data_IF_109201217570
#
_entry.id   IF_109201217570
#
_cell.length_a   1.000
_cell.length_b   1.000
_cell.length_c   1.000
_cell.angle_alpha   90.00
_cell.angle_beta   90.00
_cell.angle_gamma   90.00
#
_symmetry.space_group_name_H-M   'P 1'
#
loop_
_entity.id
_entity.type
_entity.pdbx_description
1 polymer ?
#
# COMPACT_ATOMS: atom_id res chain seq x y z
N UNK A 1 11.76 1.32 17.76
CA UNK A 1 11.33 1.05 16.26
C UNK A 1 10.56 0.17 16.75
N UNK A 2 9.07 -0.19 16.16
CA UNK A 2 8.09 -1.23 16.02
C UNK A 2 8.32 -1.50 14.45
N UNK A 3 8.41 -3.06 14.08
CA UNK A 3 7.72 -3.31 12.85
C UNK A 3 6.58 -4.78 12.93
N UNK A 4 5.09 -4.63 12.13
CA UNK A 4 4.87 -5.40 11.55
C UNK A 4 5.23 -5.43 10.14
N UNK A 5 5.92 -6.91 9.91
CA UNK A 5 5.63 -7.26 8.36
C UNK A 5 4.51 -8.75 8.01
N UNK A 6 3.65 -8.12 7.29
CA UNK A 6 2.60 -9.50 6.59
C UNK A 6 3.26 -9.88 5.58
N UNK A 7 4.09 -11.00 5.86
CA UNK A 7 4.06 -12.03 4.26
C UNK A 7 3.12 -12.45 3.94
N UNK A 8 2.68 -11.38 2.51
CA UNK A 8 1.46 -12.39 1.98
C UNK A 8 1.73 -13.19 1.05
N UNK A 9 2.86 -14.13 0.88
CA UNK A 9 2.48 -15.68 0.20
C UNK A 9 2.86 -16.50 0.94
N UNK A 10 3.58 -16.45 2.12
CA UNK A 10 3.19 -17.39 3.38
C UNK A 10 1.63 -18.08 3.47
N UNK A 11 0.42 -16.83 3.35
CA UNK A 11 -0.67 -17.50 3.94
C UNK A 11 -1.87 -18.05 2.87
N UNK A 12 -1.26 -18.01 1.52
CA UNK A 12 -2.65 -18.55 0.78
C UNK A 12 -1.71 -19.29 -0.29
N UNK A 13 -0.22 -19.40 -1.03
CA UNK A 13 0.02 -20.25 -1.58
C UNK A 13 1.71 -20.62 -1.94
N UNK A 14 2.23 -21.60 -1.29
CA UNK A 14 2.79 -22.17 -1.18
C UNK A 14 4.60 -22.08 -2.15
N UNK A 15 3.71 -21.68 -3.45
CA UNK A 15 4.62 -21.84 -4.84
C UNK A 15 5.75 -20.00 -4.09
N UNK A 16 5.13 -19.22 -3.62
CA UNK A 16 5.96 -18.35 -3.76
C UNK A 16 6.79 -18.36 -2.06
N UNK A 17 6.37 -19.41 -1.59
CA UNK A 17 7.87 -19.51 -0.32
C UNK A 17 9.29 -19.74 -0.33
N UNK A 18 9.72 -19.75 -1.93
CA UNK A 18 10.56 -20.03 -2.52
C UNK A 18 11.21 -19.37 -4.04
N UNK A 19 10.42 -18.19 -3.89
CA UNK A 19 11.29 -16.84 -4.56
C UNK A 19 12.86 -17.06 -4.48
N UNK A 20 13.80 -16.98 -4.33
CA UNK A 20 14.97 -16.61 -4.06
C UNK A 20 15.33 -15.26 -3.75
N UNK A 21 15.49 -15.09 -2.33
CA UNK A 21 15.69 -13.42 -2.19
C UNK A 21 16.88 -12.84 -2.98
N UNK A 22 16.45 -12.44 -4.47
CA UNK A 22 17.10 -11.59 -4.86
C UNK A 22 17.34 -9.93 -4.94
N UNK A 23 17.97 -9.68 -3.83
CA UNK A 23 18.23 -7.89 -3.13
C UNK A 23 17.90 -7.11 -4.79
N UNK A 24 18.52 -7.35 -5.69
CA UNK A 24 18.33 -6.94 -7.19
C UNK A 24 17.18 -7.38 -8.06
N UNK A 25 15.95 -8.08 -7.34
CA UNK A 25 14.83 -7.98 -7.93
C UNK A 25 14.02 -7.30 -7.39
N UNK A 26 13.30 -6.28 -8.15
CA UNK A 26 12.34 -5.41 -7.53
C UNK A 26 11.09 -6.00 -7.23
N UNK A 27 10.62 -7.22 -7.89
CA UNK A 27 9.51 -8.24 -7.38
C UNK A 27 9.96 -8.38 -5.62
N UNK A 28 10.86 -8.84 -4.95
CA UNK A 28 10.81 -9.40 -3.84
C UNK A 28 10.46 -8.48 -2.70
N UNK A 29 10.02 -6.93 -3.57
CA UNK A 29 9.46 -5.91 -2.48
C UNK A 29 7.84 -6.11 -2.53
N UNK A 30 7.55 -6.81 -2.79
CA UNK A 30 5.90 -7.23 -3.06
C UNK A 30 5.70 -8.40 -2.18
N UNK A 31 6.38 -9.25 -1.36
CA UNK A 31 6.04 -10.05 -1.06
C UNK A 31 5.84 -9.67 0.48
N UNK A 32 5.85 -8.81 1.05
CA UNK A 32 5.71 -8.46 1.90
C UNK A 32 5.55 -6.95 2.40
N UNK A 33 4.28 -7.10 3.35
CA UNK A 33 3.79 -5.54 3.65
C UNK A 33 3.67 -5.05 5.01
N UNK A 34 4.98 -3.83 5.07
CA UNK A 34 5.39 -3.71 6.24
C UNK A 34 4.69 -2.25 7.06
N UNK A 35 4.53 -2.60 7.74
CA UNK A 35 3.96 -1.06 8.79
C UNK A 35 5.05 -1.00 9.72
N UNK A 36 6.24 0.50 9.64
CA UNK A 36 7.19 0.94 10.70
C UNK A 36 6.42 1.70 11.31
N UNK A 37 6.79 1.57 12.48
CA UNK A 37 6.54 3.05 13.32
C UNK A 37 7.45 3.31 13.75
N UNK A 38 8.43 4.40 13.53
CA UNK A 38 10.10 4.46 13.84
C UNK A 38 9.90 6.22 14.29
N UNK A 39 10.74 6.81 15.20
CA UNK A 39 10.90 8.21 15.28
C UNK A 39 11.65 8.74 14.66
N UNK A 40 11.52 9.67 14.09
CA UNK A 40 12.19 10.53 12.97
C UNK A 40 13.33 10.33 12.63
N UNK A 41 14.66 10.06 14.41
CA UNK A 41 15.78 9.62 14.45
C UNK A 41 16.24 8.73 13.67
N UNK A 42 15.12 7.54 12.87
CA UNK A 42 16.02 6.44 12.94
C UNK A 42 16.66 6.68 11.30
N UNK A 43 17.48 5.30 10.79
CA UNK A 43 18.00 5.30 10.00
C UNK A 43 16.99 5.07 8.45
N UNK A 44 16.13 4.34 8.86
CA UNK A 44 14.73 3.88 7.63
C UNK A 44 13.98 5.00 7.30
N UNK A 45 14.32 6.23 7.15
CA UNK A 45 13.55 7.07 6.49
C UNK A 45 13.89 7.38 5.36
N UNK A 46 13.05 7.51 4.29
CA UNK A 46 13.33 7.71 2.82
C UNK A 46 13.15 9.46 2.53
N UNK A 47 14.81 9.83 2.85
CA UNK A 47 15.07 11.11 2.68
C UNK A 47 13.70 12.36 3.56
N UNK A 48 13.14 12.16 4.52
CA UNK A 48 12.23 13.31 5.15
C UNK A 48 12.92 13.17 6.11
N UNK A 49 12.57 14.38 6.86
CA UNK A 49 13.06 15.61 7.44
C UNK A 49 13.27 14.23 9.26
N UNK A 50 14.21 14.55 9.77
CA UNK A 50 14.86 13.83 11.15
C UNK A 50 14.32 14.85 12.55
N UNK A 51 13.11 14.36 13.34
CA UNK A 51 12.59 15.19 14.42
C UNK A 51 12.36 13.89 15.47
N UNK A 52 11.45 14.75 16.06
CA UNK A 52 11.03 14.15 17.68
C UNK A 52 9.78 13.04 17.99
N UNK A 53 9.38 12.97 17.12
CA UNK A 53 7.74 12.53 16.60
C UNK A 53 7.71 11.05 16.33
N UNK A 54 7.03 10.31 16.75
CA UNK A 54 6.75 8.75 16.55
C UNK A 54 5.63 9.29 14.78
N UNK A 55 6.23 8.82 13.99
CA UNK A 55 5.83 8.95 12.87
C UNK A 55 4.96 7.69 12.01
N UNK A 56 3.66 7.68 11.65
CA UNK A 56 3.31 7.17 10.28
C UNK A 56 3.70 7.80 9.16
N UNK A 57 4.40 6.94 7.95
CA UNK A 57 4.39 7.52 6.29
C UNK A 57 4.11 6.24 5.73
N UNK A 58 3.35 7.00 4.80
CA UNK A 58 3.00 6.19 3.46
C UNK A 58 2.99 7.17 2.43
N UNK A 59 3.52 6.71 1.08
CA UNK A 59 3.68 7.30 -0.22
C UNK A 59 1.87 6.96 -0.64
N UNK A 60 1.33 5.95 -0.11
CA UNK A 60 -0.22 5.68 -0.87
C UNK A 60 -1.24 6.80 -0.40
N UNK A 61 -1.31 8.45 -0.92
CA UNK A 61 -1.95 9.18 -0.79
C UNK A 61 -3.32 9.17 -1.81
N UNK A 62 -3.07 8.44 -2.36
CA UNK A 62 -4.03 8.11 -3.52
C UNK A 62 -4.98 6.08 -3.11
N UNK A 63 -5.53 6.12 -2.44
CA UNK A 63 -5.69 4.62 -2.01
C UNK A 63 -7.77 4.92 -1.60
N UNK A 64 -7.87 3.20 -2.01
CA UNK A 64 -9.28 3.15 -1.88
C UNK A 64 -9.52 3.24 -0.41
N UNK A 65 -11.16 3.42 -0.50
CA UNK A 65 -11.72 4.20 1.01
C UNK A 65 -11.42 3.50 2.05
N UNK A 66 -11.77 1.55 1.13
CA UNK A 66 -11.07 0.53 2.29
C UNK A 66 -9.93 0.36 3.05
N UNK A 67 -9.04 1.15 2.15
CA UNK A 67 -7.36 1.07 2.65
C UNK A 67 -7.36 2.22 3.35
N UNK A 68 -7.95 3.60 3.27
CA UNK A 68 -8.03 5.09 3.72
C UNK A 68 -8.35 4.76 4.93
N UNK A 69 -9.64 3.92 4.96
CA UNK A 69 -10.43 3.75 6.17
C UNK A 69 -9.45 3.08 6.84
N UNK A 70 -8.65 1.65 6.58
CA UNK A 70 -8.08 0.83 7.53
C UNK A 70 -6.67 1.87 7.88
N UNK A 71 -6.45 2.63 7.36
CA UNK A 71 -5.36 3.54 7.81
C UNK A 71 -5.51 4.43 8.49
N UNK A 72 -6.87 5.20 8.88
CA UNK A 72 -7.42 6.40 9.84
C UNK A 72 -7.76 5.60 11.44
N UNK A 73 -7.92 4.18 11.09
CA UNK A 73 -8.29 2.74 12.12
C UNK A 73 -7.00 3.11 12.90
N UNK A 74 -6.38 2.61 11.83
CA UNK A 74 -5.09 2.10 13.11
C UNK A 74 -4.32 3.87 13.34
N UNK A 75 -4.12 4.73 12.73
CA UNK A 75 -3.84 6.15 13.40
C UNK A 75 -4.41 6.28 14.48
N UNK A 76 -5.91 6.14 14.61
CA UNK A 76 -6.37 6.29 15.99
C UNK A 76 -6.53 5.68 17.31
N UNK A 77 -6.33 4.44 16.70
CA UNK A 77 -5.79 3.23 17.83
C UNK A 77 -4.14 3.44 17.97
N UNK A 78 -3.33 4.28 17.45
CA UNK A 78 -2.03 4.20 17.90
C UNK A 78 -2.36 5.24 18.94
N UNK A 79 -2.60 6.69 18.08
CA UNK A 79 -2.33 7.62 18.75
C UNK A 79 -3.34 7.68 19.82
N UNK A 80 -4.42 6.98 20.24
CA UNK A 80 -5.22 6.40 21.32
C UNK A 80 -4.38 5.70 22.72
N UNK A 81 -3.46 4.50 22.03
CA UNK A 81 -2.91 4.15 22.93
C UNK A 81 -1.75 4.54 23.73
N UNK A 82 -1.12 5.95 23.13
CA UNK A 82 0.07 6.48 23.22
C UNK A 82 -0.35 7.71 23.89
N UNK A 83 -1.67 8.52 23.98
CA UNK A 83 -1.85 9.87 24.02
C UNK A 83 -1.49 10.95 23.66
N UNK A 84 -1.60 10.52 22.27
CA UNK A 84 -0.59 11.09 20.78
C UNK A 84 -2.26 12.10 20.49
N UNK A 85 -1.15 12.98 19.25
CA UNK A 85 -2.06 13.78 18.64
C UNK A 85 -1.90 13.52 16.93
N UNK A 86 -3.12 13.63 16.11
CA UNK A 86 -2.37 13.72 15.23
C UNK A 86 -2.28 14.84 13.59
N UNK A 87 -1.58 14.50 12.68
CA UNK A 87 -1.25 15.55 11.78
C UNK A 87 -1.15 15.02 10.41
N UNK A 88 -2.07 15.27 9.75
CA UNK A 88 -2.65 15.24 8.37
C UNK A 88 -1.63 16.08 7.06
N UNK A 89 -0.68 17.25 7.93
CA UNK A 89 -0.20 18.65 6.93
C UNK A 89 0.56 18.63 6.93
N UNK A 90 1.50 17.68 7.02
CA UNK A 90 2.89 17.79 7.37
C UNK A 90 3.31 18.77 8.89
N UNK A 91 2.53 18.01 10.14
CA UNK A 91 3.05 19.01 11.08
C UNK A 91 2.28 20.11 11.68
N UNK A 92 1.89 20.85 10.10
CA UNK A 92 1.24 22.35 10.68
C UNK A 92 0.35 22.66 11.77
N UNK A 93 -0.72 21.25 11.79
CA UNK A 93 -1.52 21.42 12.55
C UNK A 93 -1.53 19.94 13.60
N UNK A 94 -2.27 19.86 14.78
CA UNK A 94 -2.55 18.53 15.10
C UNK A 94 -3.97 18.38 15.72
N UNK A 95 -4.53 17.04 15.59
CA UNK A 95 -5.50 17.09 15.53
C UNK A 95 -5.90 16.46 17.36
N UNK A 96 -6.55 16.26 18.26
CA UNK A 96 -7.07 15.07 18.99
C UNK A 96 -7.56 14.06 18.37
N UNK A 97 -7.30 13.00 18.88
CA UNK A 97 -8.46 11.58 18.59
C UNK A 97 -9.35 11.63 18.02
N UNK A 98 -10.31 12.53 19.15
CA UNK A 98 -11.48 12.66 18.42
C UNK A 98 -11.89 13.90 17.74
N UNK A 99 -11.25 14.97 17.54
CA UNK A 99 -11.25 15.80 16.45
C UNK A 99 -10.78 15.12 15.18
N UNK A 100 -10.42 14.43 15.06
CA UNK A 100 -10.04 13.77 14.10
C UNK A 100 -10.84 12.60 13.65
N UNK A 101 -11.33 12.25 14.64
CA UNK A 101 -12.54 11.09 14.18
C UNK A 101 -13.82 11.50 13.97
N UNK A 102 -14.16 12.97 14.31
CA UNK A 102 -15.12 13.83 14.18
C UNK A 102 -15.28 14.12 12.77
N UNK A 103 -13.62 14.82 12.49
CA UNK A 103 -13.47 15.31 10.70
C UNK A 103 -13.33 14.20 9.90
N UNK A 104 -13.58 12.57 10.06
CA UNK A 104 -13.52 11.57 9.03
C UNK A 104 -14.37 10.73 9.28
N UNK A 105 -15.34 11.12 9.98
CA UNK A 105 -16.44 10.66 10.65
C UNK A 105 -16.78 9.58 9.22
N UNK A 106 -16.86 10.33 7.91
CA UNK A 106 -17.65 9.63 6.60
C UNK A 106 -17.29 9.04 6.51
N UNK A 107 -15.71 8.68 6.55
CA UNK A 107 -14.66 7.15 6.54
C UNK A 107 -14.98 6.31 7.89
N UNK A 108 -14.51 6.57 9.04
CA UNK A 108 -14.49 5.88 9.75
C UNK A 108 -15.77 4.85 10.33
N UNK A 109 -17.13 5.82 9.93
CA UNK A 109 -18.39 5.57 10.06
C UNK A 109 -18.96 4.15 9.46
N UNK A 110 -18.14 3.84 8.42
CA UNK A 110 -18.26 2.60 6.96
C UNK A 110 -17.70 1.71 8.15
N UNK A 111 -19.01 0.68 7.45
CA UNK A 111 -18.59 -0.78 7.15
C UNK A 111 -17.58 -1.20 6.71
N UNK A 112 -16.82 -2.29 6.72
CA UNK A 112 -16.06 -2.82 5.98
C UNK A 112 -16.85 -3.52 4.65
N UNK A 113 -17.99 -3.56 4.55
CA UNK A 113 -18.66 -3.76 3.31
C UNK A 113 -19.27 -2.50 2.57
N UNK A 114 -19.29 -1.63 3.09
CA UNK A 114 -19.89 -0.47 2.35
C UNK A 114 -18.79 0.50 2.09
N UNK A 115 -16.93 0.42 2.51
CA UNK A 115 -16.22 0.99 2.55
C UNK A 115 -15.29 -0.26 0.99
N UNK A 116 -15.63 -1.55 0.68
CA UNK A 116 -15.21 -2.32 -0.37
C UNK A 116 -16.19 -1.84 -1.40
N UNK A 117 -17.68 -2.01 -1.15
CA UNK A 117 -18.33 -1.29 -2.57
C UNK A 117 -18.32 0.11 -3.11
N UNK A 118 -17.49 0.71 -2.26
CA UNK A 118 -17.30 2.23 -2.52
C UNK A 118 -15.81 2.16 -3.37
N UNK A 119 -15.05 1.47 -2.79
CA UNK A 119 -13.48 1.22 -3.43
C UNK A 119 -14.30 0.49 -4.85
N UNK A 120 -15.16 -0.34 -5.08
CA UNK A 120 -15.19 -0.92 -6.01
C UNK A 120 -15.47 -0.34 -7.35
N UNK A 121 -16.14 1.17 -6.70
CA UNK A 121 -16.71 1.86 -8.20
C UNK A 121 -15.47 2.71 -7.78
N UNK A 122 -14.71 3.48 -7.30
CA UNK A 122 -13.55 3.91 -7.27
C UNK A 122 -12.69 3.39 -8.28
N UNK A 123 -12.14 2.12 -8.02
CA UNK A 123 -11.06 1.51 -8.98
C UNK A 123 -11.50 1.32 -10.58
N UNK A 124 -13.05 1.45 -10.84
CA UNK A 124 -13.49 1.63 -12.67
C UNK A 124 -12.61 3.18 -12.88
N UNK A 125 -12.36 4.26 -12.25
CA UNK A 125 -11.99 5.49 -12.24
C UNK A 125 -10.52 5.50 -12.54
N UNK A 126 -10.11 4.59 -11.27
CA UNK A 126 -8.59 4.99 -10.84
C UNK A 126 -7.26 4.65 -12.05
N UNK A 127 -6.61 5.72 -12.04
CA UNK A 127 -5.36 5.69 -13.40
C UNK A 127 -4.73 4.42 -12.41
N UNK A 128 -4.07 3.26 -12.96
CA UNK A 128 -2.99 2.15 -11.88
C UNK A 128 -1.52 3.50 -12.26
N UNK A 129 -0.90 3.21 -11.31
CA UNK A 129 0.45 4.24 -11.45
C UNK A 129 1.33 3.15 -12.32
N UNK A 130 1.56 3.89 -13.43
CA UNK A 130 2.29 3.08 -14.41
C UNK A 130 3.76 3.36 -13.92
N UNK A 131 4.05 1.79 -12.66
CA UNK A 131 5.80 1.87 -12.79
C UNK A 131 6.50 1.57 -14.33
N UNK A 132 7.57 3.10 -14.49
CA UNK A 132 8.55 2.81 -15.26
C UNK A 132 8.97 1.62 -16.49
N UNK A 133 8.96 0.12 -15.25
CA UNK A 133 9.26 -0.35 -16.13
C UNK A 133 7.91 -1.12 -16.68
N UNK A 134 6.61 -0.80 -16.69
CA UNK A 134 6.00 -1.42 -17.80
C UNK A 134 5.98 -1.13 -18.78
N UNK A 135 6.89 0.31 -19.14
CA UNK A 135 6.71 0.68 -20.65
C UNK A 135 7.86 -0.13 -21.27
N UNK A 136 9.16 -0.79 -20.49
CA UNK A 136 10.19 -1.27 -20.99
C UNK A 136 9.40 -2.69 -21.24
N UNK A 137 8.31 -3.05 -20.60
CA UNK A 137 7.93 -4.83 -20.76
C UNK A 137 6.98 -4.52 -22.00
N UNK A 138 5.93 -3.24 -21.94
CA UNK A 138 4.83 -3.13 -23.26
C UNK A 138 6.39 -3.33 -24.42
N UNK A 139 7.36 -2.69 -24.35
CA UNK A 139 7.80 -2.72 -25.99
C UNK A 139 8.88 -3.59 -26.11
N UNK A 140 9.19 -4.94 -25.24
CA UNK A 140 10.11 -5.83 -25.46
C UNK A 140 9.09 -6.94 -25.66
N UNK A 141 7.30 -6.42 -25.40
CA UNK A 141 6.45 -7.59 -25.69
C UNK A 141 6.05 -7.38 -27.31
N UNK A 142 6.11 -5.98 -27.60
CA UNK A 142 6.13 -5.84 -28.92
C UNK A 142 6.72 -6.12 -29.79
N UNK A 143 8.34 -5.92 -29.49
CA UNK A 143 9.49 -6.47 -30.25
C UNK A 143 9.07 -8.12 -30.23
N UNK A 144 9.10 -8.59 -29.20
CA UNK A 144 8.50 -10.45 -29.36
C UNK A 144 7.71 -10.73 -30.31
N UNK A 145 6.21 -10.09 -30.41
CA UNK A 145 5.30 -10.04 -31.08
C UNK A 145 5.85 -10.11 -32.49
N UNK A 146 6.57 -9.10 -33.00
CA UNK A 146 7.06 -8.44 -34.36
C UNK A 146 7.66 -9.69 -34.81
N UNK A 147 8.70 -10.55 -34.47
CA UNK A 147 9.33 -11.38 -34.67
C UNK A 147 8.90 -12.75 -34.36
N UNK A 148 7.79 -13.26 -33.23
CA UNK A 148 7.34 -14.17 -33.29
C UNK A 148 5.86 -14.30 -33.53
N UNK A 149 5.15 -13.21 -34.36
CA UNK A 149 3.84 -12.65 -34.53
C UNK A 149 2.62 -13.09 -33.03
N UNK A 150 1.80 -12.46 -33.29
CA UNK A 150 0.81 -12.54 -32.03
C UNK A 150 1.18 -14.45 -31.45
N UNK A 151 0.74 -14.71 -29.58
CA UNK A 151 0.21 -15.93 -29.73
C UNK A 151 -0.46 -16.21 -29.51
N UNK A 152 -1.32 -17.14 -30.71
CA UNK A 152 -2.56 -17.83 -30.68
C UNK A 152 -2.77 -18.78 -29.90
N UNK A 153 -3.45 -18.27 -28.64
CA UNK A 153 -4.04 -19.39 -27.73
C UNK A 153 -5.09 -20.61 -28.26
N UNK A 154 -4.62 -21.66 -27.75
CA UNK A 154 -5.59 -23.10 -28.39
C UNK A 154 -6.21 -22.88 -27.26
N UNK A 155 -7.42 -22.73 -27.66
CA UNK A 155 -8.72 -22.53 -27.24
C UNK A 155 -8.98 -23.95 -26.90
N UNK A 156 -8.16 -25.02 -26.98
CA UNK A 156 -8.73 -26.11 -26.57
C UNK A 156 -7.46 -27.59 -25.23
N UNK A 157 -8.10 -26.67 -24.54
CA UNK A 157 -8.36 -28.05 -22.78
C UNK A 157 -9.33 -27.54 -21.77
N UNK A 158 -9.95 -27.67 -22.91
CA UNK A 158 -11.60 -28.36 -21.97
C UNK A 158 -12.11 -29.61 -22.67
N UNK A 159 -11.16 -30.82 -21.93
CA UNK A 159 -11.69 -32.42 -21.99
C UNK A 159 -11.44 -32.80 -21.02
#
# INVERSE_FOLDING_TARGET
>A
FFGVQFDKWRFNDKRWNHIPYDKSDPWNSFSDENIQLEFEKTFITEWRERGDYLRIATSHIDVLTVDKRALYIMATEVASAIDGQISEDGKQSWLSVEEFKKYHKDVLSLTYDEAVEISLEELKTMVPVRDPLWEEEERLREEYIKIHGERVYDDEEDE
#
